data_IF_398239459870
#
_entry.id   IF_398239459870
#
_cell.length_a   1.000
_cell.length_b   1.000
_cell.length_c   1.000
_cell.angle_alpha   90.00
_cell.angle_beta   90.00
_cell.angle_gamma   90.00
#
_symmetry.space_group_name_H-M   'P 1'
#
loop_
_entity.id
_entity.type
_entity.pdbx_description
1 polymer ?
#
# COMPACT_ATOMS: atom_id res chain seq x y z
N UNK A 1 -51.38 45.29 42.08
CA UNK A 1 -50.38 44.84 41.19
C UNK A 1 -49.49 43.30 41.46
N UNK A 2 -50.44 42.25 40.82
CA UNK A 2 -50.14 40.90 40.43
C UNK A 2 -49.17 40.27 39.86
N UNK A 3 -47.79 39.72 40.53
CA UNK A 3 -46.60 39.41 39.86
C UNK A 3 -46.65 37.96 39.21
N UNK A 4 -46.80 37.74 38.06
CA UNK A 4 -46.98 36.16 37.42
C UNK A 4 -45.56 35.93 37.60
N UNK A 5 -45.23 34.95 38.05
CA UNK A 5 -43.75 34.48 37.97
C UNK A 5 -44.16 32.99 36.76
N UNK A 6 -43.35 33.42 35.61
CA UNK A 6 -43.20 32.32 34.55
C UNK A 6 -42.12 31.49 35.02
N UNK A 7 -42.60 29.98 35.07
CA UNK A 7 -41.50 28.96 35.61
C UNK A 7 -40.84 28.61 33.94
N UNK A 8 -39.58 28.72 33.74
CA UNK A 8 -39.15 28.57 32.33
C UNK A 8 -38.51 26.77 33.24
N UNK A 9 -39.62 25.74 32.11
CA UNK A 9 -39.26 24.53 31.96
C UNK A 9 -38.12 23.69 31.01
N UNK A 10 -36.62 24.10 31.75
CA UNK A 10 -35.52 23.23 31.00
C UNK A 10 -35.84 22.18 30.59
N UNK A 11 -36.47 21.55 29.40
CA UNK A 11 -36.32 20.07 29.29
C UNK A 11 -34.98 19.99 29.12
N UNK A 12 -34.15 19.28 29.77
CA UNK A 12 -32.90 18.43 29.55
C UNK A 12 -33.15 17.37 28.50
N UNK A 13 -32.74 17.54 27.32
CA UNK A 13 -32.48 16.48 26.25
C UNK A 13 -31.27 15.81 26.81
N UNK A 14 -31.67 14.52 27.74
CA UNK A 14 -30.46 13.37 27.58
C UNK A 14 -30.77 12.62 26.50
N UNK A 15 -28.98 12.81 25.73
CA UNK A 15 -28.79 12.06 24.35
C UNK A 15 -28.59 10.91 25.51
N UNK A 16 -29.12 9.87 24.79
CA UNK A 16 -28.34 8.76 25.38
C UNK A 16 -27.56 7.82 24.92
N UNK A 17 -26.39 8.56 25.93
CA UNK A 17 -24.93 7.58 26.18
C UNK A 17 -24.80 6.26 25.82
N UNK A 18 -25.11 5.72 24.33
CA UNK A 18 -24.92 3.62 24.16
C UNK A 18 -23.80 3.60 25.02
N UNK A 19 -24.08 3.19 26.64
CA UNK A 19 -23.36 2.48 27.45
C UNK A 19 -23.33 1.46 26.79
N UNK A 20 -21.53 1.16 27.37
CA UNK A 20 -21.15 -0.19 26.10
C UNK A 20 -21.86 -1.09 27.24
N UNK A 21 -22.58 -2.17 26.89
CA UNK A 21 -23.00 -3.53 27.95
C UNK A 21 -21.65 -4.09 28.16
N UNK A 22 -21.73 -3.73 29.37
CA UNK A 22 -20.51 -4.50 30.33
C UNK A 22 -20.84 -6.27 30.35
N UNK A 23 -19.86 -6.63 29.53
CA UNK A 23 -19.72 -8.08 28.88
C UNK A 23 -19.09 -8.66 30.29
N UNK A 24 -20.31 -9.37 30.77
CA UNK A 24 -20.24 -10.08 32.51
C UNK A 24 -19.76 -11.42 32.58
N UNK A 25 -20.59 -11.74 32.02
CA UNK A 25 -20.12 -13.49 31.54
C UNK A 25 -18.93 -13.61 30.55
N UNK A 26 -18.30 -15.11 30.89
CA UNK A 26 -17.58 -15.24 30.38
C UNK A 26 -17.69 -15.85 28.97
N UNK A 27 -18.84 -16.25 29.02
CA UNK A 27 -19.37 -16.36 27.53
C UNK A 27 -19.43 -15.48 26.30
N UNK A 28 -20.02 -13.94 27.23
CA UNK A 28 -20.38 -12.91 26.67
C UNK A 28 -18.97 -12.55 26.06
N UNK A 29 -17.67 -12.15 27.02
CA UNK A 29 -16.45 -11.97 27.12
C UNK A 29 -16.13 -12.37 25.97
N UNK A 30 -16.04 -14.65 25.80
CA UNK A 30 -15.23 -15.20 24.82
C UNK A 30 -16.03 -14.90 23.34
N UNK A 31 -17.32 -14.45 23.48
CA UNK A 31 -18.36 -14.17 22.16
C UNK A 31 -17.49 -12.83 21.29
N UNK A 32 -17.67 -11.63 22.31
CA UNK A 32 -17.00 -10.71 22.14
C UNK A 32 -15.58 -10.73 21.37
N UNK A 33 -14.60 -11.40 22.01
CA UNK A 33 -13.15 -11.40 21.63
C UNK A 33 -12.48 -12.17 20.23
N UNK A 34 -13.96 -13.09 19.97
CA UNK A 34 -14.48 -14.05 18.48
C UNK A 34 -14.25 -12.91 17.96
N UNK A 35 -15.18 -12.19 17.71
CA UNK A 35 -15.79 -11.25 17.28
C UNK A 35 -14.69 -10.21 16.56
N UNK A 36 -14.12 -9.97 17.54
CA UNK A 36 -12.94 -8.85 17.86
C UNK A 36 -11.72 -9.47 16.95
N UNK A 37 -11.25 -10.56 17.06
CA UNK A 37 -10.32 -11.08 16.57
C UNK A 37 -10.69 -11.31 14.85
N UNK A 38 -12.01 -11.68 14.73
CA UNK A 38 -11.98 -12.12 13.33
C UNK A 38 -12.48 -10.88 12.70
N UNK A 39 -12.77 -9.54 13.39
CA UNK A 39 -12.89 -8.07 12.51
C UNK A 39 -11.39 -7.77 12.26
N UNK A 40 -10.46 -8.20 13.23
CA UNK A 40 -8.69 -7.64 13.00
C UNK A 40 -8.54 -8.34 11.89
N UNK A 41 -8.45 -9.51 11.91
CA UNK A 41 -7.36 -10.42 11.36
C UNK A 41 -8.18 -10.34 9.81
N UNK A 42 -9.45 -10.33 9.91
CA UNK A 42 -9.99 -10.96 8.20
C UNK A 42 -10.70 -9.73 7.34
N UNK A 43 -11.12 -8.65 8.30
CA UNK A 43 -12.11 -7.69 8.24
C UNK A 43 -11.37 -6.75 7.50
N UNK A 44 -10.51 -6.04 8.69
CA UNK A 44 -9.90 -4.63 8.38
C UNK A 44 -8.63 -4.66 7.12
N UNK A 45 -8.42 -6.09 6.61
CA UNK A 45 -8.04 -6.14 5.64
C UNK A 45 -8.95 -5.89 4.16
N UNK A 46 -9.89 -6.04 4.10
CA UNK A 46 -10.78 -5.92 3.23
C UNK A 46 -11.21 -4.46 2.63
N UNK A 47 -10.81 -4.50 1.20
CA UNK A 47 -11.00 -3.47 0.31
C UNK A 47 -12.03 -2.73 0.17
N UNK A 48 -12.83 -2.70 1.09
CA UNK A 48 -14.27 -2.09 1.16
C UNK A 48 -14.85 -2.09 3.06
N UNK A 49 -15.29 -0.56 2.71
CA UNK A 49 -15.74 -0.58 4.02
C UNK A 49 -17.06 -1.82 4.24
N UNK A 50 -16.57 -2.42 5.81
CA UNK A 50 -18.11 -3.48 6.10
C UNK A 50 -18.77 -2.25 7.34
N UNK A 51 -20.08 -2.82 6.99
CA UNK A 51 -20.98 -1.78 8.23
C UNK A 51 -21.26 -3.21 8.54
N UNK A 52 -20.52 -2.41 10.20
CA UNK A 52 -20.48 -3.46 11.81
C UNK A 52 -22.00 -4.33 12.20
N UNK A 53 -22.99 -3.53 12.01
CA UNK A 53 -24.37 -3.71 12.26
C UNK A 53 -24.80 -4.72 10.95
N UNK A 54 -24.84 -4.57 9.90
CA UNK A 54 -25.40 -5.61 9.18
C UNK A 54 -24.57 -6.74 9.29
N UNK A 55 -22.69 -6.65 9.56
CA UNK A 55 -22.41 -8.54 10.11
C UNK A 55 -22.68 -8.88 10.74
N UNK A 56 -22.76 -8.03 11.73
CA UNK A 56 -23.51 -8.58 13.54
C UNK A 56 -24.90 -8.99 13.39
N UNK A 57 -25.75 -8.56 12.76
CA UNK A 57 -27.29 -9.09 12.42
C UNK A 57 -27.03 -10.80 11.82
N UNK A 58 -26.27 -10.46 10.43
CA UNK A 58 -25.83 -12.08 9.62
C UNK A 58 -25.49 -12.92 10.59
N UNK A 59 -24.52 -12.43 11.64
CA UNK A 59 -23.63 -13.49 12.37
C UNK A 59 -24.74 -14.14 13.52
N UNK A 60 -25.76 -13.08 13.76
CA UNK A 60 -26.62 -13.03 14.95
C UNK A 60 -27.49 -14.53 14.42
N UNK A 61 -28.17 -13.83 13.01
CA UNK A 61 -29.25 -14.95 12.27
C UNK A 61 -28.95 -16.33 12.11
N UNK A 62 -26.93 -16.38 11.72
CA UNK A 62 -26.69 -17.69 11.64
C UNK A 62 -26.75 -18.34 12.69
N UNK A 63 -26.52 -17.85 13.76
CA UNK A 63 -25.91 -18.37 14.93
C UNK A 63 -26.94 -19.50 15.53
N UNK A 64 -28.28 -18.31 15.07
CA UNK A 64 -29.87 -18.98 15.36
C UNK A 64 -30.43 -19.49 14.75
N UNK A 65 -29.93 -20.08 13.89
CA UNK A 65 -30.25 -20.95 12.67
C UNK A 65 -31.41 -20.68 11.50
N UNK A 66 -31.63 -19.16 11.84
CA UNK A 66 -32.61 -18.32 11.01
C UNK A 66 -32.54 -18.29 9.74
N UNK A 67 -33.36 -18.45 8.87
CA UNK A 67 -33.45 -18.04 7.21
C UNK A 67 -32.75 -16.89 7.38
N UNK A 68 -31.81 -16.77 6.28
CA UNK A 68 -31.07 -15.97 5.85
C UNK A 68 -32.38 -14.77 5.45
N UNK A 69 -32.01 -13.11 5.99
CA UNK A 69 -32.74 -12.36 5.21
C UNK A 69 -32.64 -11.75 4.01
N UNK A 70 -31.78 -12.28 3.13
CA UNK A 70 -31.22 -12.17 1.93
C UNK A 70 -31.40 -13.67 1.14
N UNK A 71 -31.82 -13.41 -0.13
CA UNK A 71 -32.01 -14.79 -0.78
C UNK A 71 -30.60 -15.10 -1.32
N UNK A 72 -30.23 -16.10 -2.05
CA UNK A 72 -28.86 -16.80 -2.48
C UNK A 72 -28.27 -15.94 -3.52
N UNK A 73 -29.46 -15.77 -4.32
CA UNK A 73 -29.02 -15.02 -5.66
C UNK A 73 -28.84 -13.36 -5.11
N UNK A 74 -29.58 -12.57 -4.05
CA UNK A 74 -29.27 -11.69 -3.31
C UNK A 74 -27.98 -11.22 -2.67
N UNK A 75 -27.33 -12.19 -1.95
CA UNK A 75 -26.36 -12.53 -1.40
C UNK A 75 -24.86 -12.52 -2.60
N UNK A 76 -25.25 -13.40 -3.63
CA UNK A 76 -24.52 -13.33 -4.63
C UNK A 76 -24.19 -11.79 -5.11
N UNK A 77 -25.12 -11.66 -6.11
CA UNK A 77 -25.36 -9.83 -6.67
C UNK A 77 -24.54 -9.03 -5.77
N UNK A 78 -24.82 -9.24 -4.76
CA UNK A 78 -23.84 -7.96 -3.71
C UNK A 78 -22.31 -8.38 -3.88
N UNK A 79 -22.13 -9.45 -3.57
CA UNK A 79 -20.48 -10.04 -3.88
C UNK A 79 -19.95 -9.42 -5.06
N UNK A 80 -20.87 -9.70 -6.15
CA UNK A 80 -20.43 -9.60 -7.37
C UNK A 80 -20.22 -8.28 -7.79
N UNK A 81 -20.97 -7.27 -6.96
CA UNK A 81 -21.03 -5.48 -7.35
C UNK A 81 -19.45 -4.91 -6.50
N UNK A 82 -19.50 -5.77 -5.68
CA UNK A 82 -18.36 -5.10 -4.55
C UNK A 82 -16.95 -5.68 -6.01
N UNK A 83 -16.92 -7.25 -6.12
CA UNK A 83 -15.71 -7.78 -6.93
C UNK A 83 -15.92 -6.04 -8.27
N UNK A 84 -17.04 -5.98 -8.60
CA UNK A 84 -16.60 -5.29 -9.99
C UNK A 84 -16.57 -3.85 -10.00
N UNK A 85 -16.84 -3.02 -8.81
CA UNK A 85 -16.33 -1.90 -7.96
C UNK A 85 -14.95 -1.55 -7.76
N UNK A 86 -14.69 -3.30 -7.32
CA UNK A 86 -12.55 -3.20 -6.70
C UNK A 86 -12.40 -3.16 -8.55
N UNK A 87 -12.86 -3.85 -9.00
CA UNK A 87 -12.00 -4.09 -10.67
C UNK A 87 -11.88 -3.05 -11.05
N UNK A 88 -13.06 -2.13 -11.95
CA UNK A 88 -12.81 -0.90 -11.45
C UNK A 88 -12.09 0.14 -10.71
N UNK A 89 -12.65 -0.08 -9.90
CA UNK A 89 -11.21 1.01 -9.24
C UNK A 89 -9.54 0.74 -9.80
N UNK A 90 -9.40 -0.45 -9.18
CA UNK A 90 -7.91 -0.74 -9.83
C UNK A 90 -8.00 -0.35 -11.08
N UNK A 91 -8.49 -1.16 -11.87
CA UNK A 91 -8.26 -0.55 -13.26
C UNK A 91 -8.04 1.04 -14.18
N UNK A 92 -8.73 2.21 -13.01
CA UNK A 92 -8.64 3.29 -13.26
C UNK A 92 -7.49 3.86 -12.53
N UNK A 93 -7.47 3.66 -11.03
CA UNK A 93 -5.68 3.67 -11.01
C UNK A 93 -4.65 3.30 -11.68
N UNK A 94 -4.70 1.89 -12.45
CA UNK A 94 -3.46 1.15 -13.38
C UNK A 94 -3.37 3.03 -14.61
N UNK A 95 -4.95 3.24 -14.98
CA UNK A 95 -4.55 4.12 -16.07
C UNK A 95 -4.34 5.35 -15.63
N UNK A 96 -5.00 5.50 -14.46
CA UNK A 96 -4.46 7.52 -14.20
C UNK A 96 -2.35 7.15 -13.92
N UNK A 97 -2.19 5.56 -13.14
CA UNK A 97 -0.81 5.96 -13.01
C UNK A 97 0.42 6.01 -14.13
N UNK A 98 -0.35 4.86 -15.52
CA UNK A 98 0.05 4.77 -16.41
C UNK A 98 0.44 6.05 -17.26
N UNK A 99 -0.65 7.24 -17.01
CA UNK A 99 -0.71 8.51 -17.69
C UNK A 99 0.40 9.44 -16.59
N UNK A 100 0.18 9.53 -15.40
CA UNK A 100 0.84 10.39 -14.84
C UNK A 100 2.86 9.81 -14.65
N UNK A 101 2.75 8.42 -14.99
CA UNK A 101 4.29 7.96 -14.96
C UNK A 101 4.91 8.59 -16.73
N UNK A 102 3.67 8.41 -17.62
CA UNK A 102 4.44 8.72 -18.30
C UNK A 102 5.01 10.25 -18.95
N UNK A 103 4.09 11.21 -18.38
CA UNK A 103 4.42 12.45 -18.73
C UNK A 103 5.81 12.69 -17.93
N UNK A 104 5.53 12.84 -16.13
CA UNK A 104 6.54 12.51 -15.49
C UNK A 104 8.17 11.82 -16.19
N UNK A 105 8.33 10.54 -16.82
CA UNK A 105 9.21 10.06 -17.33
C UNK A 105 9.46 11.02 -18.62
N UNK A 106 8.80 11.64 -19.68
CA UNK A 106 8.57 12.66 -20.66
C UNK A 106 9.54 13.56 -20.21
N UNK A 107 9.05 14.66 -18.98
CA UNK A 107 9.21 15.39 -18.55
C UNK A 107 11.06 15.55 -18.11
N UNK A 108 11.29 14.31 -17.04
CA UNK A 108 11.97 13.97 -16.36
C UNK A 108 13.54 13.76 -17.43
N UNK A 109 13.78 13.00 -19.18
CA UNK A 109 14.54 13.17 -19.70
C UNK A 109 14.73 14.41 -20.07
N UNK A 110 14.19 15.57 -20.06
CA UNK A 110 14.43 16.62 -20.63
C UNK A 110 15.42 17.55 -19.55
N UNK A 111 15.84 16.71 -17.90
CA UNK A 111 16.35 17.45 -17.19
C UNK A 111 17.99 17.20 -17.40
N UNK A 112 18.82 18.48 -17.06
CA UNK A 112 20.14 18.11 -17.00
C UNK A 112 20.41 17.32 -15.91
N UNK A 113 21.49 16.24 -16.61
CA UNK A 113 22.29 14.84 -16.13
C UNK A 113 20.95 13.51 -16.11
N UNK A 114 20.03 13.81 -16.68
CA UNK A 114 19.42 12.48 -16.72
C UNK A 114 19.59 11.87 -18.10
N UNK A 115 20.16 10.58 -17.97
CA UNK A 115 20.71 9.67 -19.07
C UNK A 115 19.26 9.08 -19.11
N UNK A 116 18.57 8.29 -20.53
CA UNK A 116 17.70 7.21 -20.64
C UNK A 116 17.99 6.49 -21.37
N UNK A 117 17.88 5.34 -21.65
CA UNK A 117 18.26 4.41 -21.89
C UNK A 117 17.28 3.45 -22.94
N UNK A 118 17.69 2.62 -23.75
CA UNK A 118 16.37 2.25 -25.17
C UNK A 118 14.98 1.46 -24.70
N UNK A 119 15.09 0.43 -23.24
CA UNK A 119 14.06 0.26 -22.58
C UNK A 119 13.17 1.43 -21.65
N UNK A 120 13.63 2.54 -21.89
CA UNK A 120 12.71 3.80 -20.96
C UNK A 120 13.39 3.43 -19.62
N UNK A 121 14.06 2.91 -19.27
CA UNK A 121 14.58 3.32 -17.72
C UNK A 121 15.58 4.75 -18.20
N UNK A 122 15.53 5.34 -16.62
CA UNK A 122 16.34 6.83 -16.55
C UNK A 122 17.27 6.62 -15.22
N UNK A 123 18.48 7.60 -15.29
CA UNK A 123 19.09 7.65 -14.37
C UNK A 123 19.70 8.96 -14.46
N UNK A 124 20.12 9.28 -13.13
CA UNK A 124 20.98 10.61 -12.71
C UNK A 124 22.14 9.90 -11.79
N UNK A 125 22.88 10.67 -12.53
CA UNK A 125 24.50 9.85 -11.20
C UNK A 125 24.57 11.74 -10.10
N UNK A 126 24.32 11.35 -9.48
CA UNK A 126 24.72 11.76 -7.94
C UNK A 126 25.90 12.25 -7.57
N UNK A 127 26.73 10.83 -7.19
CA UNK A 127 28.14 10.60 -6.89
C UNK A 127 28.46 9.67 -7.82
N UNK A 128 30.24 10.17 -8.08
CA UNK A 128 30.71 8.61 -9.32
C UNK A 128 31.40 7.58 -7.94
N UNK A 129 30.89 6.33 -8.47
CA UNK A 129 31.61 5.62 -8.02
C UNK A 129 33.19 5.24 -8.27
N UNK A 130 34.12 3.98 -7.76
CA UNK A 130 34.82 3.41 -8.74
C UNK A 130 35.59 1.76 -8.36
N UNK A 131 36.12 1.26 -9.14
CA UNK A 131 36.61 -0.05 -9.55
C UNK A 131 35.64 -0.68 -10.79
N UNK A 132 34.92 -1.73 -10.46
CA UNK A 132 34.60 -2.54 -11.39
C UNK A 132 32.63 -2.43 -10.93
N UNK A 133 31.99 -2.46 -11.73
CA UNK A 133 30.58 -2.90 -11.63
C UNK A 133 30.30 -4.01 -11.62
N UNK A 134 29.12 -4.22 -10.76
CA UNK A 134 29.09 -5.94 -10.26
C UNK A 134 28.53 -6.40 -11.27
N UNK A 135 28.45 -8.16 -12.01
CA UNK A 135 27.79 -8.76 -13.39
C UNK A 135 26.55 -8.74 -12.59
N UNK A 136 25.72 -9.26 -13.72
CA UNK A 136 24.35 -9.54 -13.62
C UNK A 136 23.77 -10.54 -12.26
N UNK A 137 24.57 -11.44 -11.97
CA UNK A 137 24.37 -12.72 -11.00
C UNK A 137 25.16 -12.12 -9.20
N UNK A 138 26.09 -11.22 -9.49
CA UNK A 138 26.71 -11.03 -8.14
C UNK A 138 25.56 -10.62 -7.24
N UNK A 139 26.00 -10.97 -5.66
CA UNK A 139 25.45 -10.16 -4.65
C UNK A 139 26.10 -8.98 -4.49
N UNK A 140 24.93 -7.90 -4.10
CA UNK A 140 25.44 -6.51 -3.56
C UNK A 140 24.87 -6.44 -1.86
N UNK A 141 26.14 -4.83 -2.01
CA UNK A 141 25.13 -4.47 -0.51
C UNK A 141 25.18 -3.10 -0.81
N UNK A 142 23.84 -2.26 -0.90
CA UNK A 142 23.49 -1.48 -1.32
C UNK A 142 22.72 -0.48 0.19
N UNK A 143 22.88 0.79 -0.04
CA UNK A 143 21.48 1.30 0.84
C UNK A 143 20.46 1.87 -0.09
N UNK A 144 19.64 1.90 -0.05
CA UNK A 144 18.27 2.54 -1.09
C UNK A 144 17.24 3.23 -0.77
N UNK A 145 16.28 3.99 -1.31
CA UNK A 145 15.28 4.80 -1.06
C UNK A 145 14.23 4.40 -2.38
N UNK A 146 13.29 3.78 -1.82
CA UNK A 146 12.20 3.57 -3.33
C UNK A 146 10.84 4.65 -2.84
N UNK A 147 10.34 5.35 -3.69
CA UNK A 147 9.14 6.30 -3.81
C UNK A 147 8.34 6.24 -4.91
N UNK A 148 7.47 6.75 -5.20
CA UNK A 148 6.24 6.81 -6.33
C UNK A 148 6.85 8.07 -6.64
N UNK A 149 6.06 8.63 -7.75
CA UNK A 149 6.68 9.75 -8.21
C UNK A 149 5.61 11.02 -6.98
N UNK A 150 5.07 10.54 -6.38
CA UNK A 150 4.74 11.41 -5.86
C UNK A 150 5.43 11.55 -4.02
N UNK A 151 6.32 11.10 -4.06
CA UNK A 151 7.23 11.12 -3.00
C UNK A 151 6.89 10.11 -2.25
N UNK A 152 5.63 9.40 -2.15
CA UNK A 152 4.96 8.65 -0.91
C UNK A 152 6.49 7.61 -1.01
N UNK A 153 7.05 7.04 0.23
CA UNK A 153 7.96 6.32 0.46
C UNK A 153 7.35 5.28 0.76
N UNK A 154 7.85 3.50 -0.49
CA UNK A 154 7.19 2.51 -0.12
C UNK A 154 8.43 1.36 0.12
N UNK A 155 9.84 1.65 0.54
CA UNK A 155 10.80 1.29 1.07
C UNK A 155 11.92 1.56 1.34
N UNK A 156 12.43 1.62 2.19
CA UNK A 156 14.06 2.60 2.66
C UNK A 156 14.46 1.39 3.67
N UNK A 157 15.96 1.12 2.65
CA UNK A 157 17.26 0.62 3.86
C UNK A 157 17.30 1.69 4.89
N UNK A 158 17.68 2.71 4.42
CA UNK A 158 17.51 4.07 5.69
C UNK A 158 16.76 4.07 6.79
N UNK A 159 15.46 4.10 6.45
CA UNK A 159 14.08 3.40 8.05
C UNK A 159 14.38 2.28 8.28
N UNK A 160 15.47 1.45 8.38
CA UNK A 160 15.36 -0.03 8.89
C UNK A 160 16.91 0.14 9.82
N UNK A 161 17.37 1.16 9.48
CA UNK A 161 18.94 1.86 9.81
C UNK A 161 20.53 0.94 9.44
N UNK A 162 20.32 -0.10 8.31
CA UNK A 162 21.50 -0.60 8.21
C UNK A 162 21.15 -0.92 6.23
N UNK A 163 22.31 -1.13 5.78
CA UNK A 163 22.03 -1.44 4.69
C UNK A 163 21.63 -2.80 3.72
N UNK A 164 21.18 -3.35 3.16
CA UNK A 164 20.21 -4.54 2.25
C UNK A 164 21.44 -5.34 1.24
N UNK A 165 22.09 -6.57 1.83
CA UNK A 165 22.93 -7.19 0.98
C UNK A 165 21.36 -8.43 0.53
N UNK A 166 21.42 -8.44 -1.18
CA UNK A 166 20.74 -9.42 -2.34
C UNK A 166 21.62 -9.88 -3.53
N UNK A 167 20.86 -10.36 -4.25
CA UNK A 167 21.71 -11.09 -5.25
C UNK A 167 21.09 -10.38 -6.38
N UNK A 168 21.92 -9.91 -7.64
CA UNK A 168 20.50 -8.97 -8.50
C UNK A 168 19.92 -9.71 -9.21
N UNK A 169 19.79 -11.11 -9.37
CA UNK A 169 18.81 -11.85 -10.08
C UNK A 169 17.86 -11.72 -9.42
N UNK A 170 17.97 -11.78 -8.15
CA UNK A 170 16.36 -11.66 -7.19
C UNK A 170 15.69 -10.25 -7.11
N UNK A 171 15.99 -9.20 -7.93
CA UNK A 171 15.29 -7.86 -8.04
C UNK A 171 14.65 -8.01 -8.87
N UNK A 172 14.07 -6.74 -9.43
CA UNK A 172 13.10 -6.46 -10.26
C UNK A 172 14.07 -5.69 -11.57
N UNK A 173 13.69 -6.18 -13.09
CA UNK A 173 14.77 -5.90 -14.07
C UNK A 173 15.48 -4.12 -14.21
N UNK A 174 14.72 -3.56 -13.50
CA UNK A 174 15.36 -2.17 -14.08
C UNK A 174 16.56 -1.79 -12.90
N UNK A 175 15.80 -1.77 -11.87
CA UNK A 175 17.23 -2.12 -10.58
C UNK A 175 18.37 -3.17 -10.46
N UNK A 176 18.09 -4.12 -11.15
CA UNK A 176 19.49 -5.07 -11.93
C UNK A 176 20.47 -4.36 -12.75
N UNK A 177 19.76 -3.32 -14.17
CA UNK A 177 20.09 -3.02 -15.01
C UNK A 177 21.09 -1.77 -14.55
N UNK A 178 20.57 -0.96 -13.00
CA UNK A 178 21.27 0.42 -13.07
C UNK A 178 22.34 -0.20 -12.42
N UNK A 179 22.59 -0.86 -10.83
CA UNK A 179 23.17 -1.42 -10.74
C UNK A 179 24.45 -2.03 -11.11
N UNK A 180 23.98 -2.85 -12.29
CA UNK A 180 25.11 -3.40 -13.05
C UNK A 180 25.78 -2.24 -13.85
N UNK A 181 25.45 -1.63 -13.98
CA UNK A 181 25.84 -0.07 -14.57
C UNK A 181 26.81 1.12 -13.33
N UNK A 182 26.58 0.71 -12.24
CA UNK A 182 27.58 1.37 -10.97
C UNK A 182 28.11 1.19 -10.41
N UNK A 183 29.34 1.81 -9.35
CA UNK A 183 30.72 1.20 -9.13
C UNK A 183 30.38 1.48 -7.92
N UNK A 184 31.27 0.67 -7.14
CA UNK A 184 30.91 0.74 -5.68
C UNK A 184 31.72 2.39 -5.07
N UNK A 185 30.47 2.50 -4.36
CA UNK A 185 30.50 4.49 -4.07
C UNK A 185 30.00 5.11 -4.65
N UNK A 186 29.23 4.62 -5.63
CA UNK A 186 28.29 5.53 -6.27
C UNK A 186 26.99 5.59 -5.91
N UNK A 187 26.06 6.52 -5.78
CA UNK A 187 25.22 7.22 -5.97
C UNK A 187 24.55 7.52 -6.51
N UNK A 188 23.36 6.76 -7.47
CA UNK A 188 22.23 7.07 -8.58
C UNK A 188 20.83 7.71 -8.11
N UNK A 189 20.50 8.33 -8.67
CA UNK A 189 18.98 8.98 -8.86
C UNK A 189 18.13 7.63 -9.71
N UNK A 190 17.63 6.98 -9.62
CA UNK A 190 17.05 5.72 -11.03
C UNK A 190 15.42 5.90 -11.01
N UNK A 191 14.72 6.48 -12.52
CA UNK A 191 13.15 6.45 -12.58
C UNK A 191 12.99 5.19 -13.48
N UNK A 192 12.24 4.48 -12.82
CA UNK A 192 11.79 3.08 -13.27
C UNK A 192 10.24 2.83 -13.82
N UNK A 193 10.10 2.60 -15.29
CA UNK A 193 9.05 2.30 -15.81
C UNK A 193 8.36 0.87 -15.48
N UNK A 194 7.21 1.06 -14.91
CA UNK A 194 6.55 0.40 -14.56
C UNK A 194 6.86 -1.10 -14.82
N UNK A 195 6.54 -1.29 -16.54
CA UNK A 195 7.45 -2.18 -16.89
C UNK A 195 9.16 -2.81 -16.58
N UNK A 196 9.56 -2.10 -16.03
CA UNK A 196 10.83 -2.82 -15.53
C UNK A 196 11.04 -3.11 -14.50
N UNK A 197 9.56 -2.96 -13.38
CA UNK A 197 9.67 -2.66 -11.65
C UNK A 197 8.45 -3.76 -11.54
N UNK A 198 7.38 -3.58 -11.26
CA UNK A 198 6.32 -4.50 -10.51
C UNK A 198 4.78 -4.60 -11.43
N UNK A 199 5.15 -3.99 -12.70
CA UNK A 199 4.19 -3.94 -13.89
C UNK A 199 2.71 -4.23 -13.39
N UNK A 200 1.88 -4.39 -14.13
CA UNK A 200 0.57 -3.98 -13.93
C UNK A 200 -0.56 -4.52 -12.57
N UNK A 201 0.37 -5.03 -11.98
CA UNK A 201 0.10 -5.89 -11.18
C UNK A 201 0.64 -5.13 -9.52
N UNK A 202 1.53 -4.30 -9.69
CA UNK A 202 2.17 -3.86 -8.50
C UNK A 202 2.52 -4.67 -7.40
N UNK A 203 2.64 -4.13 -6.37
CA UNK A 203 3.38 -5.49 -5.11
C UNK A 203 2.69 -4.37 -3.79
N UNK A 204 2.49 -5.26 -3.10
CA UNK A 204 1.86 -5.44 -1.84
C UNK A 204 0.43 -4.43 -1.52
N UNK A 205 0.31 -3.63 -0.81
CA UNK A 205 -0.10 -2.26 -0.10
C UNK A 205 0.20 -0.94 -0.56
N UNK A 206 1.25 -1.07 -0.86
CA UNK A 206 2.07 0.44 -1.25
C UNK A 206 2.52 0.48 -2.43
N UNK A 207 2.71 -0.14 -3.64
CA UNK A 207 2.63 -0.14 -5.14
C UNK A 207 1.69 -0.63 -5.39
N UNK A 208 0.77 0.43 -6.58
CA UNK A 208 -0.56 0.30 -6.92
C UNK A 208 0.40 -0.40 -8.59
N UNK A 209 -1.04 -0.75 -9.19
CA UNK A 209 -0.57 -1.10 -11.19
C UNK A 209 0.26 0.29 -11.58
N UNK A 210 0.78 -0.22 -12.64
CA UNK A 210 1.30 0.38 -13.87
C UNK A 210 2.16 1.66 -12.78
N UNK A 211 2.40 1.92 -11.55
CA UNK A 211 3.52 3.10 -10.89
C UNK A 211 4.79 2.59 -11.55
N UNK A 212 5.08 3.82 -11.58
CA UNK A 212 6.34 4.70 -12.21
C UNK A 212 7.14 4.69 -10.94
N UNK A 213 8.54 3.86 -11.04
CA UNK A 213 9.41 3.95 -9.26
C UNK A 213 10.67 4.97 -9.08
N UNK A 214 10.55 5.84 -8.42
CA UNK A 214 11.94 6.29 -8.40
C UNK A 214 12.97 5.55 -6.82
N UNK A 215 13.62 5.39 -7.38
CA UNK A 215 14.94 4.81 -6.45
C UNK A 215 16.40 5.87 -6.11
N UNK A 216 16.77 6.35 -4.82
CA UNK A 216 18.32 6.47 -4.79
C UNK A 216 18.64 5.20 -4.25
N UNK A 217 19.74 5.07 -4.90
CA UNK A 217 20.66 3.85 -4.70
C UNK A 217 22.08 4.25 -4.54
N UNK A 218 22.69 3.50 -3.47
CA UNK A 218 23.85 4.05 -3.19
C UNK A 218 24.81 2.51 -2.98
N UNK A 219 25.37 2.40 -3.96
CA UNK A 219 26.28 0.53 -4.11
C UNK A 219 27.97 1.22 -3.47
N UNK A 220 27.53 0.07 -2.07
CA UNK A 220 28.24 0.13 -1.27
C UNK A 220 29.11 -0.84 -1.42
N UNK A 221 28.66 -2.04 -1.48
CA UNK A 221 30.24 -3.26 -1.78
C UNK A 221 29.59 -3.90 -2.73
N UNK A 222 30.35 -5.06 -3.31
CA UNK A 222 30.40 -6.15 -4.16
C UNK A 222 30.53 -7.12 -3.46
N UNK A 223 29.95 -8.44 -3.54
CA UNK A 223 30.55 -9.57 -2.95
C UNK A 223 31.14 -10.78 -4.37
N UNK A 224 32.12 -11.16 -3.93
CA UNK A 224 32.40 -11.77 -5.28
C UNK A 224 32.92 -13.22 -4.96
N UNK A 225 32.34 -13.61 -3.75
CA UNK A 225 32.71 -14.68 -3.40
C UNK A 225 33.96 -14.70 -3.41
N UNK A 226 34.86 -15.60 -2.33
CA UNK A 226 36.20 -16.01 -2.48
C UNK A 226 36.01 -17.44 -3.10
#
# INVERSE_FOLDING_TARGET
MKRVFLAALMVSVMSPAIRAAELQSTEQQYSYTLGYQLALRQLSAQPVAIDGAALGQGVTDALAGSEPRLSLEQMQAAIDRVKQELSARKQAQAEQALAAGRAFLAENARQTGVVTLENGLQYRVLEEGSGEAPGPEETVTVHYRGTLIDGTEFDSSYGRGEPTSFPLDAVVPGFREAITRMRPGARWQVFMPFELAYGAEGAGASIGPNETLIFEIELISIDRGE
#
